data_IF_296962561269
#
_entry.id   IF_296962561269
#
_cell.length_a   1.000
_cell.length_b   1.000
_cell.length_c   1.000
_cell.angle_alpha   90.00
_cell.angle_beta   90.00
_cell.angle_gamma   90.00
#
_symmetry.space_group_name_H-M   'P 1'
#
loop_
_entity.id
_entity.type
_entity.pdbx_description
1 polymer ?
#
# COMPACT_ATOMS: atom_id res chain seq x y z
N UNK A 1 -9.22 -80.47 59.38
CA UNK A 1 -10.55 -80.30 58.96
C UNK A 1 -11.35 -78.85 58.15
N UNK A 2 -12.14 -79.29 56.48
CA UNK A 2 -12.46 -78.58 55.53
C UNK A 2 -13.14 -77.19 56.29
N UNK A 3 -12.58 -76.19 56.73
CA UNK A 3 -13.71 -74.77 56.36
C UNK A 3 -13.99 -74.30 55.02
N UNK A 4 -15.24 -74.62 54.45
CA UNK A 4 -15.57 -73.66 53.02
C UNK A 4 -16.68 -72.48 53.52
N UNK A 5 -15.71 -71.13 53.14
CA UNK A 5 -16.78 -70.04 53.15
C UNK A 5 -17.29 -70.28 51.51
N UNK A 6 -18.35 -69.92 51.55
CA UNK A 6 -19.28 -69.31 50.44
C UNK A 6 -18.36 -67.98 50.17
N UNK A 7 -18.27 -67.57 49.34
CA UNK A 7 -17.83 -66.52 48.09
C UNK A 7 -19.05 -66.13 47.57
N UNK A 8 -19.98 -64.91 47.87
CA UNK A 8 -20.88 -64.82 46.98
C UNK A 8 -20.10 -63.46 45.89
N UNK A 9 -20.89 -64.01 44.84
CA UNK A 9 -19.93 -63.41 43.85
C UNK A 9 -20.90 -62.06 43.23
N UNK A 10 -20.70 -60.85 43.52
CA UNK A 10 -21.89 -59.84 43.39
C UNK A 10 -21.15 -59.13 42.06
N UNK A 11 -22.12 -59.45 41.03
CA UNK A 11 -21.87 -59.15 39.53
C UNK A 11 -22.44 -57.68 39.51
N UNK A 12 -21.62 -56.90 40.22
CA UNK A 12 -21.36 -55.43 39.70
C UNK A 12 -21.60 -55.01 38.53
N UNK A 13 -22.61 -54.60 37.64
CA UNK A 13 -22.51 -54.19 36.27
C UNK A 13 -22.03 -52.52 36.51
N UNK A 14 -20.89 -52.66 35.45
CA UNK A 14 -20.51 -51.53 35.05
C UNK A 14 -21.30 -50.38 34.67
N UNK A 15 -22.15 -49.75 35.16
CA UNK A 15 -22.98 -48.62 34.49
C UNK A 15 -21.41 -47.62 33.80
N UNK A 16 -20.96 -47.94 32.24
CA UNK A 16 -20.05 -47.07 31.60
C UNK A 16 -20.91 -45.37 32.06
N UNK A 17 -20.29 -44.65 32.53
CA UNK A 17 -20.66 -43.22 32.81
C UNK A 17 -20.50 -42.66 31.55
N UNK A 18 -21.48 -42.57 30.13
CA UNK A 18 -21.01 -41.87 29.05
C UNK A 18 -21.08 -40.44 29.75
N UNK A 19 -19.75 -40.08 29.26
CA UNK A 19 -19.63 -39.13 29.47
C UNK A 19 -20.41 -37.81 28.17
N UNK A 20 -21.43 -36.98 29.05
CA UNK A 20 -21.72 -35.82 28.69
C UNK A 20 -20.71 -35.16 27.82
N UNK A 21 -20.91 -35.28 26.47
CA UNK A 21 -20.64 -34.49 25.87
C UNK A 21 -20.68 -32.89 26.05
N UNK A 22 -19.81 -32.29 26.51
CA UNK A 22 -19.70 -30.99 27.48
C UNK A 22 -19.99 -30.26 25.95
N UNK A 23 -21.16 -29.32 26.26
CA UNK A 23 -21.66 -28.79 25.14
C UNK A 23 -20.99 -27.39 24.80
N UNK A 24 -19.78 -26.97 25.41
CA UNK A 24 -19.44 -25.64 25.56
C UNK A 24 -17.51 -25.78 25.27
N UNK A 25 -17.16 -26.88 24.53
CA UNK A 25 -15.55 -27.37 24.07
C UNK A 25 -15.98 -25.65 23.16
N UNK A 26 -14.73 -24.98 23.71
CA UNK A 26 -14.64 -23.80 22.98
C UNK A 26 -13.80 -23.90 21.62
N UNK A 27 -14.38 -23.35 20.63
CA UNK A 27 -13.90 -24.37 19.15
C UNK A 27 -12.54 -23.26 19.35
N UNK A 28 -11.81 -24.57 19.07
CA UNK A 28 -10.10 -23.44 18.58
C UNK A 28 -9.92 -22.18 17.98
N UNK A 29 -9.50 -21.94 18.81
CA UNK A 29 -8.52 -20.31 18.21
C UNK A 29 -8.55 -20.22 17.14
N UNK A 30 -8.99 -19.40 16.01
CA UNK A 30 -8.53 -19.51 14.71
C UNK A 30 -7.30 -19.12 14.62
N UNK A 31 -6.50 -20.06 13.45
CA UNK A 31 -5.20 -19.85 13.74
C UNK A 31 -4.65 -18.53 12.71
N UNK A 32 -3.50 -17.92 13.69
CA UNK A 32 -3.17 -16.55 13.24
C UNK A 32 -2.91 -16.36 11.35
N UNK A 33 -3.72 -15.98 11.05
CA UNK A 33 -3.39 -15.42 9.47
C UNK A 33 -1.95 -14.63 8.99
N UNK A 34 -2.03 -14.22 9.91
CA UNK A 34 -0.32 -13.69 10.13
C UNK A 34 0.50 -14.37 10.79
N UNK A 35 1.88 -14.56 10.37
CA UNK A 35 2.56 -15.55 10.95
C UNK A 35 4.07 -14.58 10.78
N UNK A 36 4.62 -13.76 12.30
CA UNK A 36 5.90 -13.29 11.71
C UNK A 36 7.18 -14.56 11.48
N UNK A 37 7.87 -14.58 10.47
CA UNK A 37 8.77 -15.83 10.26
C UNK A 37 10.39 -15.15 11.29
N UNK A 38 9.97 -13.55 10.19
CA UNK A 38 11.31 -13.09 10.59
C UNK A 38 10.84 -11.58 11.10
N UNK A 39 11.70 -10.56 11.26
CA UNK A 39 11.52 -9.23 12.18
C UNK A 39 11.15 -8.45 10.01
N UNK A 40 11.80 -8.98 9.65
CA UNK A 40 11.70 -8.58 7.41
C UNK A 40 10.63 -9.27 7.33
N UNK A 41 10.05 -10.56 7.47
CA UNK A 41 9.39 -11.35 6.55
C UNK A 41 8.10 -11.99 7.29
N UNK A 42 6.96 -11.56 7.05
CA UNK A 42 5.56 -11.95 7.63
C UNK A 42 5.07 -12.81 6.69
N UNK A 43 4.63 -13.84 6.99
CA UNK A 43 3.32 -14.51 6.23
C UNK A 43 1.73 -14.54 6.47
N UNK A 44 1.28 -14.10 5.80
CA UNK A 44 -0.32 -13.85 5.32
C UNK A 44 -0.86 -14.69 4.89
N UNK A 45 -1.54 -16.42 5.11
CA UNK A 45 -2.24 -16.88 4.62
C UNK A 45 -1.16 -18.18 3.80
N UNK A 46 -0.98 -18.10 2.63
CA UNK A 46 -0.14 -18.40 1.55
C UNK A 46 0.81 -17.21 1.13
N UNK A 47 0.32 -15.58 1.05
CA UNK A 47 1.01 -14.79 0.77
C UNK A 47 2.40 -14.52 1.44
N UNK A 48 3.63 -14.05 0.91
CA UNK A 48 4.54 -13.87 1.90
C UNK A 48 5.21 -11.79 1.86
N UNK A 49 4.92 -11.24 2.79
CA UNK A 49 5.39 -10.05 2.68
C UNK A 49 6.79 -9.75 3.20
N UNK A 50 7.76 -9.32 2.62
CA UNK A 50 8.98 -8.84 2.47
C UNK A 50 9.01 -7.35 3.03
N UNK A 51 9.02 -6.55 4.42
CA UNK A 51 9.25 -5.35 4.64
C UNK A 51 9.95 -4.41 3.74
N UNK A 52 11.21 -5.14 4.53
CA UNK A 52 12.86 -4.17 3.53
C UNK A 52 12.20 -4.04 1.97
N UNK A 53 12.28 -4.84 1.60
CA UNK A 53 12.44 -5.02 -0.14
C UNK A 53 10.38 -4.11 -0.94
N UNK A 54 9.99 -4.13 0.50
CA UNK A 54 8.37 -3.77 0.08
C UNK A 54 7.86 -4.31 -1.28
N UNK A 55 7.84 -5.91 -0.74
CA UNK A 55 7.46 -7.03 -1.46
C UNK A 55 6.50 -7.78 -0.96
N UNK A 56 5.09 -8.28 -1.82
CA UNK A 56 4.49 -9.07 -1.83
C UNK A 56 5.12 -10.33 -2.70
N UNK A 57 4.35 -11.66 -2.58
CA UNK A 57 4.64 -12.64 -2.88
C UNK A 57 3.65 -13.07 -3.11
N UNK A 58 3.05 -13.48 -3.90
CA UNK A 58 2.18 -14.17 -4.63
C UNK A 58 2.22 -15.62 -4.83
N UNK A 59 2.41 -17.09 -4.41
CA UNK A 59 2.44 -18.31 -5.70
C UNK A 59 1.58 -18.26 -5.89
N UNK A 60 1.60 -18.58 -7.88
CA UNK A 60 0.75 -19.04 -9.13
C UNK A 60 0.99 -20.03 -9.67
N UNK A 61 0.50 -20.39 -10.62
CA UNK A 61 0.69 -21.45 -11.80
C UNK A 61 -0.02 -20.56 -12.88
N UNK A 62 0.70 -21.28 -13.88
CA UNK A 62 0.22 -20.62 -15.12
C UNK A 62 -0.51 -20.79 -15.66
N UNK A 63 -1.54 -20.67 -16.16
CA UNK A 63 -3.12 -21.48 -16.76
C UNK A 63 -3.02 -21.34 -18.29
N UNK A 64 -2.30 -20.31 -19.06
CA UNK A 64 -2.97 -20.49 -20.55
C UNK A 64 -1.47 -19.39 -21.00
N UNK A 65 -1.04 -19.73 -22.39
CA UNK A 65 -0.46 -18.97 -23.40
C UNK A 65 -1.07 -18.39 -24.41
N UNK A 66 -2.37 -18.89 -24.68
CA UNK A 66 -3.27 -18.23 -25.97
C UNK A 66 -4.70 -18.07 -25.68
N UNK A 67 -5.42 -17.02 -26.22
CA UNK A 67 -6.75 -16.41 -25.86
C UNK A 67 -6.53 -15.25 -25.83
N UNK A 68 -8.10 -14.83 -25.53
CA UNK A 68 -8.19 -13.12 -24.76
C UNK A 68 -8.28 -13.45 -23.23
N UNK A 69 -7.68 -12.76 -22.95
CA UNK A 69 -7.34 -12.21 -21.30
C UNK A 69 -7.67 -10.99 -20.97
N UNK A 70 -8.70 -11.15 -19.82
CA UNK A 70 -9.37 -10.22 -18.97
C UNK A 70 -8.11 -9.64 -17.77
N UNK A 71 -7.93 -10.84 -17.53
CA UNK A 71 -7.16 -10.89 -16.05
C UNK A 71 -5.73 -11.66 -16.18
N UNK A 72 -4.46 -11.04 -15.40
CA UNK A 72 -3.28 -12.01 -14.77
C UNK A 72 -3.55 -12.47 -13.61
N UNK A 73 -3.92 -11.93 -12.66
CA UNK A 73 -4.35 -13.14 -11.83
C UNK A 73 -5.58 -13.00 -10.80
N UNK A 74 -6.18 -14.61 -11.00
CA UNK A 74 -7.24 -14.54 -10.47
C UNK A 74 -7.03 -15.95 -9.20
N UNK A 75 -8.21 -15.82 -8.45
CA UNK A 75 -8.06 -17.37 -7.82
C UNK A 75 -8.93 -18.32 -8.39
N UNK A 76 -8.96 -19.76 -8.46
CA UNK A 76 -9.60 -20.58 -8.77
C UNK A 76 -11.61 -20.71 -8.61
N UNK A 77 -11.57 -19.77 -7.99
CA UNK A 77 -12.97 -19.20 -8.27
C UNK A 77 -13.43 -18.04 -8.70
N UNK A 78 -12.39 -17.62 -9.73
CA UNK A 78 -13.10 -16.32 -10.53
C UNK A 78 -12.36 -16.83 -12.17
N UNK A 79 -12.20 -16.08 -12.73
CA UNK A 79 -12.01 -16.43 -14.59
C UNK A 79 -11.32 -16.96 -14.93
N UNK A 80 -11.23 -18.34 -14.32
CA UNK A 80 -9.53 -19.07 -14.83
C UNK A 80 -9.55 -19.23 -16.55
N UNK A 81 -10.20 -19.52 -17.53
CA UNK A 81 -10.57 -19.11 -18.42
C UNK A 81 -9.88 -18.10 -19.52
N UNK A 82 -10.13 -17.01 -18.79
CA UNK A 82 -10.33 -15.59 -18.89
C UNK A 82 -8.65 -15.11 -18.57
N UNK A 83 -7.56 -15.72 -17.99
CA UNK A 83 -6.49 -15.31 -17.03
C UNK A 83 -5.13 -15.80 -16.80
N UNK A 84 -4.45 -14.94 -16.94
CA UNK A 84 -3.08 -15.77 -17.63
C UNK A 84 -2.60 -16.63 -15.94
N UNK A 85 -2.75 -16.18 -15.00
CA UNK A 85 -2.21 -16.77 -13.98
C UNK A 85 -3.46 -17.13 -12.54
N UNK A 86 -3.30 -18.40 -11.95
CA UNK A 86 -4.50 -18.51 -11.14
C UNK A 86 -3.39 -18.93 -10.24
N UNK A 87 -4.18 -18.38 -8.45
CA UNK A 87 -3.81 -18.66 -7.33
C UNK A 87 -4.43 -19.18 -6.43
N UNK A 88 -4.16 -19.54 -5.32
CA UNK A 88 -4.79 -20.58 -3.76
C UNK A 88 -4.63 -19.20 -2.94
N UNK A 89 -3.74 -18.06 -3.25
CA UNK A 89 -4.07 -16.87 -2.28
C UNK A 89 -5.19 -16.57 -1.98
N UNK A 90 -5.41 -16.44 -1.21
CA UNK A 90 -7.25 -15.36 -0.51
C UNK A 90 -6.79 -13.58 -1.16
N UNK A 91 -7.54 -13.13 -1.94
CA UNK A 91 -7.56 -11.85 -2.26
C UNK A 91 -7.66 -11.11 -0.81
N UNK A 92 -8.02 -11.56 0.17
CA UNK A 92 -7.83 -11.04 1.82
C UNK A 92 -6.93 -11.01 1.64
N UNK A 93 -5.77 -11.97 1.96
CA UNK A 93 -4.31 -11.91 2.39
C UNK A 93 -3.73 -10.93 1.56
N UNK A 94 -3.90 -11.08 0.60
CA UNK A 94 -3.36 -9.63 -0.54
C UNK A 94 -3.33 -8.51 0.03
N UNK A 95 -4.54 -8.15 0.19
CA UNK A 95 -4.67 -6.89 0.92
C UNK A 95 -3.97 -6.71 1.96
N UNK A 96 -4.63 -7.31 2.85
CA UNK A 96 -3.82 -6.69 4.91
C UNK A 96 -2.43 -7.08 3.96
N UNK A 97 -1.76 -7.98 3.30
CA UNK A 97 -0.30 -7.82 3.16
C UNK A 97 0.31 -6.10 2.42
N UNK A 98 -0.80 -5.77 1.54
CA UNK A 98 -0.43 -4.69 0.98
C UNK A 98 -0.64 -3.61 1.78
N UNK A 99 -1.60 -3.80 2.53
CA UNK A 99 -1.87 -2.93 4.14
C UNK A 99 -0.33 -2.33 4.94
N UNK A 100 -0.29 -3.63 4.99
CA UNK A 100 0.97 -3.90 6.71
C UNK A 100 2.54 -2.76 5.34
N UNK A 101 2.32 -2.85 4.05
CA UNK A 101 3.20 -2.00 3.81
C UNK A 101 3.27 -0.76 3.65
N UNK A 102 1.70 -0.07 3.94
CA UNK A 102 1.47 1.31 4.13
C UNK A 102 1.19 1.74 2.62
N UNK A 103 0.60 0.33 1.69
CA UNK A 103 0.20 0.94 0.45
C UNK A 103 -1.06 1.38 0.93
N UNK A 104 -1.74 2.35 -0.34
CA UNK A 104 -2.70 3.15 -0.63
C UNK A 104 -3.40 2.91 -1.91
N UNK A 105 -4.63 2.43 -1.50
CA UNK A 105 -5.58 1.99 -2.19
C UNK A 105 -6.41 3.20 -3.20
N UNK A 106 -7.73 3.13 -3.47
CA UNK A 106 -8.27 4.30 -4.79
C UNK A 106 -8.92 5.37 -3.48
N UNK A 107 -8.69 4.96 -2.26
CA UNK A 107 -9.27 5.85 -1.28
C UNK A 107 -11.19 5.89 -1.49
N UNK A 108 -11.49 4.88 -1.87
CA UNK A 108 -12.89 5.18 -2.12
C UNK A 108 -13.22 5.43 -3.33
N UNK A 109 -12.75 6.09 -4.15
CA UNK A 109 -12.33 6.42 -5.45
C UNK A 109 -13.28 5.72 -6.53
N UNK A 110 -13.85 5.57 -7.18
CA UNK A 110 -14.34 4.40 -8.15
C UNK A 110 -13.00 4.40 -9.40
N UNK A 111 -12.64 3.50 -10.14
CA UNK A 111 -11.76 3.70 -11.69
C UNK A 111 -12.80 4.33 -12.48
N UNK A 112 -12.41 5.80 -12.99
CA UNK A 112 -13.27 6.08 -14.61
C UNK A 112 -13.44 5.31 -15.59
N UNK A 113 -14.70 5.14 -15.73
CA UNK A 113 -15.15 4.74 -17.00
C UNK A 113 -14.45 5.17 -18.27
N UNK A 114 -14.17 6.46 -18.50
CA UNK A 114 -12.70 6.84 -19.17
C UNK A 114 -11.80 6.44 -19.38
N UNK A 115 -11.41 5.27 -20.16
CA UNK A 115 -10.27 4.63 -20.27
C UNK A 115 -8.43 5.56 -20.40
N UNK A 116 -8.85 7.13 -20.91
CA UNK A 116 -8.05 7.94 -20.71
C UNK A 116 -7.38 8.70 -19.28
N UNK A 117 -8.71 8.44 -18.40
CA UNK A 117 -8.36 9.13 -16.71
C UNK A 117 -8.05 8.10 -16.51
N UNK A 118 -6.71 8.70 -14.73
CA UNK A 118 -5.72 7.37 -14.38
C UNK A 118 -7.01 6.69 -13.50
N UNK A 119 -5.85 5.74 -13.57
CA UNK A 119 -6.84 4.61 -12.13
C UNK A 119 -6.14 5.26 -10.91
N UNK A 120 -7.15 5.13 -10.00
CA UNK A 120 -7.22 6.02 -8.68
C UNK A 120 -6.28 4.53 -7.25
N UNK A 121 -5.34 4.99 -7.03
CA UNK A 121 -4.04 4.52 -6.40
C UNK A 121 -2.48 4.38 -6.33
N UNK A 122 -1.90 3.65 -5.69
CA UNK A 122 -0.57 3.75 -5.65
C UNK A 122 0.02 2.81 -6.39
N UNK A 123 1.05 3.35 -7.45
CA UNK A 123 1.88 2.27 -8.54
C UNK A 123 2.67 1.21 -7.68
N UNK A 124 2.50 0.44 -8.35
CA UNK A 124 3.32 -0.59 -8.03
C UNK A 124 3.92 -1.21 -9.54
N UNK A 125 5.26 -2.61 -9.19
CA UNK A 125 5.75 -2.79 -10.14
C UNK A 125 5.16 -4.43 -9.82
N UNK A 126 5.21 -5.14 -11.07
CA UNK A 126 4.71 -7.00 -10.92
C UNK A 126 5.96 -7.77 -12.02
N UNK A 127 6.19 -8.44 -11.47
CA UNK A 127 7.49 -9.43 -11.75
C UNK A 127 6.59 -10.71 -11.55
N UNK A 128 7.11 -11.31 -12.77
CA UNK A 128 6.81 -13.05 -12.13
C UNK A 128 8.06 -13.95 -12.30
N UNK A 129 8.44 -14.55 -11.17
CA UNK A 129 9.68 -15.24 -10.90
C UNK A 129 9.58 -16.95 -10.70
N UNK A 130 10.10 -17.79 -11.49
CA UNK A 130 10.04 -19.14 -11.78
C UNK A 130 11.44 -19.35 -11.27
N UNK A 131 11.40 -21.17 -11.36
CA UNK A 131 12.84 -21.76 -11.68
C UNK A 131 12.82 -22.55 -13.29
N UNK A 132 13.38 -22.32 -13.64
CA UNK A 132 13.60 -22.92 -15.05
C UNK A 132 15.10 -23.66 -14.99
N UNK A 133 15.54 -25.15 -15.32
CA UNK A 133 17.00 -25.79 -14.72
C UNK A 133 17.51 -25.63 -13.35
N UNK A 134 16.67 -25.65 -12.39
CA UNK A 134 17.44 -24.90 -11.32
C UNK A 134 17.82 -23.55 -10.96
N UNK A 135 17.38 -23.11 -11.87
CA UNK A 135 18.09 -21.30 -12.00
C UNK A 135 16.67 -20.92 -11.49
N UNK A 136 16.86 -19.56 -10.85
CA UNK A 136 15.65 -18.28 -10.82
C UNK A 136 15.59 -17.79 -11.81
N UNK A 137 14.92 -17.22 -12.45
CA UNK A 137 14.69 -16.36 -13.70
C UNK A 137 13.14 -15.58 -13.14
N UNK A 138 13.42 -14.24 -13.82
CA UNK A 138 12.62 -13.16 -13.25
C UNK A 138 12.05 -12.20 -14.48
N UNK A 139 11.22 -12.06 -14.93
CA UNK A 139 10.82 -10.99 -15.50
C UNK A 139 9.38 -10.07 -15.40
N UNK A 140 9.24 -8.53 -15.93
CA UNK A 140 8.21 -8.49 -15.51
C UNK A 140 6.92 -8.38 -16.56
N UNK A 141 5.82 -8.63 -15.36
CA UNK A 141 4.71 -9.42 -15.44
C UNK A 141 3.78 -8.60 -17.35
N UNK A 142 4.28 -7.76 -17.80
CA UNK A 142 3.94 -6.66 -18.90
C UNK A 142 4.60 -7.28 -19.91
N UNK A 143 5.60 -8.06 -20.12
CA UNK A 143 6.50 -8.52 -20.98
C UNK A 143 5.93 -9.85 -22.06
N UNK A 144 4.81 -10.61 -20.82
CA UNK A 144 3.65 -11.73 -21.15
C UNK A 144 2.73 -10.96 -21.80
N UNK A 145 2.69 -9.57 -22.10
CA UNK A 145 1.31 -9.36 -22.58
C UNK A 145 1.54 -8.31 -24.43
N UNK A 146 0.70 -8.86 -24.53
CA UNK A 146 -0.13 -7.77 -25.99
C UNK A 146 -1.48 -7.52 -26.35
N UNK A 147 -1.30 -6.87 -27.47
CA UNK A 147 -2.96 -6.24 -27.48
C UNK A 147 -3.24 -6.99 -28.85
N UNK A 148 -4.30 -7.49 -29.39
CA UNK A 148 -4.61 -7.82 -30.62
C UNK A 148 -5.20 -7.40 -31.84
N UNK A 149 -5.36 -5.91 -30.92
CA UNK A 149 -5.73 -4.68 -32.19
C UNK A 149 -5.05 -3.50 -31.78
N UNK A 150 -4.67 -2.60 -32.74
CA UNK A 150 -4.96 -3.01 -34.50
C UNK A 150 -4.02 -4.04 -34.94
N UNK A 151 -3.33 -4.48 -34.48
CA UNK A 151 -2.16 -5.20 -34.41
C UNK A 151 -1.29 -5.66 -33.18
N UNK A 152 -1.05 -7.07 -33.46
CA UNK A 152 -0.32 -7.65 -32.45
C UNK A 152 1.12 -6.42 -32.07
N UNK A 153 0.97 -5.94 -30.78
CA UNK A 153 2.03 -5.32 -30.10
C UNK A 153 2.30 -5.61 -28.66
N UNK A 154 3.22 -5.79 -28.26
CA UNK A 154 3.99 -5.75 -26.90
C UNK A 154 3.22 -4.83 -25.94
N UNK A 155 2.84 -5.50 -24.88
CA UNK A 155 2.68 -3.80 -23.74
C UNK A 155 3.66 -2.92 -23.34
N UNK A 156 3.02 -2.33 -23.49
CA UNK A 156 3.98 -1.02 -22.75
C UNK A 156 4.51 -1.44 -21.91
N UNK A 157 5.87 -1.05 -21.03
CA UNK A 157 6.53 -1.48 -19.91
C UNK A 157 6.08 0.06 -19.17
N UNK A 158 5.68 -0.39 -17.88
CA UNK A 158 5.04 0.24 -16.82
C UNK A 158 4.22 -0.22 -15.80
N UNK A 159 4.17 0.20 -14.41
CA UNK A 159 3.34 0.09 -13.15
C UNK A 159 2.12 -0.08 -13.25
N UNK A 160 1.51 -1.60 -12.52
CA UNK A 160 0.01 -1.31 -12.04
C UNK A 160 -0.22 -0.06 -11.29
N UNK A 161 -1.41 -0.44 -10.74
CA UNK A 161 -2.10 0.66 -9.88
C UNK A 161 -2.37 -0.32 -8.59
N UNK A 162 -2.27 -0.36 -7.56
CA UNK A 162 -2.82 -0.67 -6.33
C UNK A 162 -4.07 0.02 -6.35
N UNK A 163 -5.37 0.13 -6.00
CA UNK A 163 -6.07 0.46 -6.13
C UNK A 163 -7.11 0.16 -4.72
N UNK A 164 -6.67 -1.00 -4.24
CA UNK A 164 -7.30 -1.94 -3.15
C UNK A 164 -8.89 -2.58 -3.37
N UNK A 165 -9.80 -3.20 -2.91
CA UNK A 165 -11.18 -3.61 -3.32
C UNK A 165 -12.03 -2.92 -2.29
N UNK A 166 -13.40 -2.89 -3.02
CA UNK A 166 -14.58 -2.61 -2.23
C UNK A 166 -14.87 -3.52 -1.88
N UNK A 167 -15.79 -2.93 -0.55
CA UNK A 167 -16.67 -3.32 0.34
C UNK A 167 -17.98 -3.07 -0.30
N UNK A 168 -18.78 -4.09 -0.55
CA UNK A 168 -20.17 -3.57 -0.77
C UNK A 168 -20.97 -4.96 -0.11
N UNK A 169 -21.98 -4.40 0.47
CA UNK A 169 -22.90 -5.13 1.41
C UNK A 169 -22.36 -6.11 2.49
N UNK A 170 -21.33 -5.57 3.00
CA UNK A 170 -20.37 -6.68 3.98
C UNK A 170 -19.40 -7.42 3.19
N UNK A 171 -19.55 -8.03 2.11
CA UNK A 171 -18.59 -8.60 1.38
C UNK A 171 -17.20 -7.71 0.73
N UNK A 172 -16.04 -8.34 0.97
CA UNK A 172 -15.15 -7.77 0.42
C UNK A 172 -15.14 -8.24 -1.16
N UNK A 173 -15.21 -7.23 -2.41
CA UNK A 173 -15.65 -7.92 -3.65
C UNK A 173 -14.52 -9.07 -4.37
N UNK A 174 -13.04 -8.16 -4.08
CA UNK A 174 -11.86 -9.56 -4.56
C UNK A 174 -12.12 -11.23 -3.82
N UNK A 175 -12.57 -11.12 -2.91
CA UNK A 175 -12.68 -12.14 -2.11
C UNK A 175 -14.06 -13.28 -3.02
N UNK A 176 -15.10 -12.05 -3.07
CA UNK A 176 -15.93 -12.82 -3.65
C UNK A 176 -16.59 -13.48 -5.03
N UNK A 177 -15.33 -12.23 -5.73
CA UNK A 177 -15.40 -12.72 -7.23
C UNK A 177 -13.80 -13.28 -8.09
N UNK A 178 -12.88 -13.34 -7.19
CA UNK A 178 -11.62 -13.86 -7.22
C UNK A 178 -10.91 -13.00 -7.96
N UNK A 179 -11.17 -11.87 -8.51
CA UNK A 179 -10.50 -10.75 -9.11
C UNK A 179 -9.11 -10.01 -8.30
N UNK A 180 -8.33 -10.47 -8.64
CA UNK A 180 -6.85 -10.17 -7.97
C UNK A 180 -6.17 -8.68 -9.23
N UNK A 181 -6.18 -9.25 -10.35
CA UNK A 181 -5.16 -8.49 -11.03
C UNK A 181 -5.48 -8.23 -12.21
N UNK A 182 -6.44 -6.87 -12.15
CA UNK A 182 -7.38 -6.79 -13.56
C UNK A 182 -6.48 -6.15 -15.15
N UNK A 183 -6.51 -6.60 -16.42
CA UNK A 183 -5.89 -6.22 -17.48
C UNK A 183 -6.99 -4.82 -18.16
N UNK A 184 -9.09 -5.45 -17.48
CA UNK A 184 -9.63 -4.49 -18.20
C UNK A 184 -10.49 -3.66 -17.17
N UNK A 185 -11.13 -2.77 -17.02
CA UNK A 185 -11.23 -1.88 -15.71
C UNK A 185 -12.20 -2.72 -14.67
N UNK A 186 -11.86 -3.17 -14.03
CA UNK A 186 -12.54 -3.85 -12.76
C UNK A 186 -12.66 -3.30 -11.09
N UNK A 187 -13.35 -2.68 -10.84
CA UNK A 187 -13.60 -1.91 -9.02
C UNK A 187 -13.40 -3.34 -8.58
N UNK A 188 -13.77 -4.26 -8.83
CA UNK A 188 -13.91 -5.25 -7.55
C UNK A 188 -11.94 -6.14 -7.34
N UNK A 189 -11.42 -5.76 -8.67
CA UNK A 189 -9.78 -6.63 -8.79
C UNK A 189 -9.07 -5.08 -7.62
N UNK A 190 -8.35 -5.72 -7.20
CA UNK A 190 -7.25 -5.15 -6.51
C UNK A 190 -6.27 -4.16 -6.72
N UNK A 191 -6.00 -4.66 -8.38
CA UNK A 191 -4.80 -3.72 -9.08
C UNK A 191 -5.11 -3.82 -10.24
N UNK A 192 -5.12 -2.54 -11.19
CA UNK A 192 -5.74 -2.35 -12.46
C UNK A 192 -4.76 -2.07 -13.29
N UNK A 193 -4.87 -2.31 -14.57
CA UNK A 193 -3.95 -1.84 -15.63
C UNK A 193 -4.22 -0.14 -16.02
N UNK A 194 -3.18 0.45 -15.81
CA UNK A 194 -3.57 1.83 -16.18
C UNK A 194 -3.83 1.97 -17.35
N UNK A 195 -2.82 1.16 -18.28
CA UNK A 195 -2.67 1.08 -19.98
C UNK A 195 -3.98 1.64 -20.44
N UNK A 196 -4.02 2.38 -21.37
CA UNK A 196 -4.86 2.87 -23.00
C UNK A 196 -5.09 1.27 -23.24
N UNK A 197 -7.22 1.25 -23.23
CA UNK A 197 -7.69 0.19 -23.40
C UNK A 197 -8.11 -1.20 -22.55
N UNK A 198 -7.89 -0.51 -21.56
CA UNK A 198 -9.03 -1.01 -20.11
C UNK A 198 -10.15 -1.25 -20.31
N UNK A 199 -10.70 -0.75 -21.15
CA UNK A 199 -12.04 -0.37 -21.55
C UNK A 199 -12.82 -1.65 -22.75
N UNK A 200 -11.90 -2.22 -23.37
CA UNK A 200 -12.01 -3.37 -24.34
C UNK A 200 -11.59 -4.70 -23.85
N UNK A 201 -12.70 -5.55 -23.56
CA UNK A 201 -12.25 -7.06 -22.87
C UNK A 201 -11.69 -7.92 -23.68
N UNK A 202 -11.60 -7.37 -25.35
CA UNK A 202 -11.52 -8.23 -26.54
C UNK A 202 -9.35 -7.67 -26.88
N UNK A 203 -9.10 -7.20 -25.83
CA UNK A 203 -8.09 -5.98 -26.45
C UNK A 203 -6.77 -7.07 -25.87
N UNK A 204 -6.31 -7.95 -25.14
CA UNK A 204 -5.28 -8.38 -24.69
C UNK A 204 -5.40 -9.92 -24.83
N UNK A 205 -3.82 -10.40 -25.05
CA UNK A 205 -4.03 -12.06 -25.10
C UNK A 205 -2.46 -11.87 -24.59
N UNK A 206 -1.93 -13.23 -24.35
CA UNK A 206 -0.70 -13.40 -23.44
C UNK A 206 0.19 -13.20 -24.60
N UNK A 207 1.42 -13.29 -24.45
CA UNK A 207 3.00 -12.96 -25.73
C UNK A 207 3.72 -14.02 -24.94
N UNK A 208 3.50 -15.46 -25.35
CA UNK A 208 4.00 -16.64 -25.29
C UNK A 208 5.12 -16.80 -24.86
N UNK A 209 6.58 -15.48 -25.81
CA UNK A 209 7.89 -15.77 -25.51
C UNK A 209 8.15 -15.81 -24.49
N UNK A 210 8.56 -16.43 -23.94
CA UNK A 210 9.34 -16.42 -22.26
C UNK A 210 8.23 -16.67 -21.28
N UNK A 211 7.31 -17.29 -21.68
CA UNK A 211 6.62 -17.68 -20.83
C UNK A 211 7.13 -19.10 -19.88
N UNK A 212 6.94 -19.49 -18.22
CA UNK A 212 6.83 -20.39 -18.23
C UNK A 212 5.98 -21.19 -18.47
N UNK A 213 6.02 -22.86 -18.84
CA UNK A 213 4.72 -23.65 -19.52
C UNK A 213 3.75 -23.57 -18.63
N UNK A 214 3.00 -23.89 -19.31
CA UNK A 214 1.49 -24.19 -18.64
C UNK A 214 1.82 -25.37 -17.54
N UNK A 215 0.92 -24.85 -16.30
CA UNK A 215 0.66 -25.94 -15.37
C UNK A 215 1.68 -25.32 -14.23
N UNK A 216 2.60 -25.18 -14.83
CA UNK A 216 3.76 -24.50 -14.45
C UNK A 216 3.96 -23.88 -12.76
N UNK A 217 4.48 -23.60 -11.92
CA UNK A 217 4.44 -23.31 -10.48
C UNK A 217 5.85 -21.74 -10.79
N UNK A 218 5.20 -20.62 -10.53
CA UNK A 218 5.51 -19.66 -10.46
C UNK A 218 5.61 -18.54 -8.98
N UNK A 219 6.16 -17.57 -9.20
CA UNK A 219 5.84 -16.44 -7.92
C UNK A 219 5.70 -14.84 -8.57
N UNK A 220 4.32 -14.52 -8.52
CA UNK A 220 3.97 -13.02 -9.15
C UNK A 220 4.43 -12.43 -7.34
N UNK A 221 5.62 -11.38 -7.47
CA UNK A 221 6.25 -10.56 -6.86
C UNK A 221 5.82 -9.12 -7.28
N UNK A 222 5.05 -8.22 -6.36
CA UNK A 222 4.54 -7.24 -6.59
C UNK A 222 5.27 -6.23 -5.46
N UNK A 223 5.77 -5.17 -5.85
CA UNK A 223 7.11 -4.18 -5.26
C UNK A 223 6.15 -2.83 -5.18
N UNK A 224 5.48 -2.63 -4.13
CA UNK A 224 4.88 -1.30 -3.86
C UNK A 224 5.93 -0.02 -3.90
N UNK A 225 6.05 0.34 -5.21
CA UNK A 225 6.71 1.76 -5.59
C UNK A 225 6.60 2.85 -4.64
N UNK A 226 7.23 3.97 -4.04
CA UNK A 226 7.70 5.08 -3.12
C UNK A 226 6.41 5.78 -4.11
N UNK A 227 5.55 6.21 -3.10
CA UNK A 227 5.07 7.72 -3.44
C UNK A 227 5.68 8.52 -4.31
N UNK A 228 5.71 8.81 -5.46
CA UNK A 228 6.52 9.92 -6.45
C UNK A 228 5.42 10.70 -6.73
N UNK A 229 4.32 11.25 -5.97
CA UNK A 229 3.54 12.35 -5.93
C UNK A 229 4.66 13.53 -6.56
N UNK A 230 3.80 13.98 -7.70
CA UNK A 230 4.79 15.14 -8.44
C UNK A 230 5.07 15.93 -7.26
N UNK A 231 6.71 15.96 -7.00
CA UNK A 231 7.49 17.14 -6.23
C UNK A 231 6.76 18.20 -6.76
N UNK A 232 5.64 19.04 -6.24
CA UNK A 232 5.80 20.66 -6.35
C UNK A 232 7.34 20.68 -6.27
N UNK A 233 7.62 21.60 -7.15
CA UNK A 233 8.90 22.09 -7.08
C UNK A 233 9.58 22.21 -5.65
N UNK A 234 10.35 21.87 -4.68
CA UNK A 234 10.26 22.23 -3.27
C UNK A 234 10.51 23.60 -3.60
N UNK A 235 9.68 24.25 -2.78
CA UNK A 235 10.27 25.90 -2.95
C UNK A 235 11.81 26.23 -2.62
N UNK A 236 12.41 27.44 -3.59
CA UNK A 236 13.10 27.66 -2.89
C UNK A 236 13.64 27.84 -1.23
N UNK A 237 14.89 27.32 -0.42
CA UNK A 237 14.78 27.07 0.46
C UNK A 237 15.68 28.47 0.75
N UNK A 238 15.98 29.00 2.06
CA UNK A 238 16.76 29.89 2.42
C UNK A 238 16.69 29.87 3.85
N UNK A 239 18.17 30.17 4.71
CA UNK A 239 18.54 29.90 6.50
C UNK A 239 17.22 31.49 6.86
N UNK A 240 16.66 30.54 8.17
CA UNK A 240 15.94 32.26 8.91
C UNK A 240 17.15 33.13 8.80
N UNK A 241 18.63 33.15 9.20
CA UNK A 241 19.10 34.28 8.80
C UNK A 241 19.27 34.36 7.82
N UNK A 242 19.18 34.09 6.81
CA UNK A 242 19.35 34.82 5.28
C UNK A 242 18.02 35.65 5.12
N UNK A 243 17.06 35.90 5.57
CA UNK A 243 15.96 36.11 5.28
C UNK A 243 15.44 37.56 6.51
N UNK A 244 15.45 38.42 6.23
CA UNK A 244 14.66 40.20 7.01
C UNK A 244 13.43 40.15 6.60
N UNK A 245 12.87 41.30 7.43
CA UNK A 245 11.22 41.62 7.46
C UNK A 245 12.20 43.10 7.15
N UNK A 246 11.35 44.32 5.86
CA UNK A 246 11.51 45.14 5.56
C UNK A 246 9.72 45.84 5.51
N UNK A 247 10.18 46.85 6.39
CA UNK A 247 8.99 47.88 6.10
C UNK A 247 8.94 48.66 4.26
N UNK A 248 7.63 49.28 4.31
CA UNK A 248 7.98 49.93 3.04
C UNK A 248 8.78 51.11 2.67
N UNK A 249 9.77 51.63 3.55
CA UNK A 249 10.93 52.64 3.18
C UNK A 249 11.88 51.37 3.11
N UNK A 250 11.77 49.98 2.80
CA UNK A 250 13.39 49.50 2.74
C UNK A 250 13.65 49.37 4.10
N UNK A 251 13.13 50.16 5.03
CA UNK A 251 14.16 49.11 6.75
C UNK A 251 13.75 48.50 7.32
N UNK A 252 14.49 47.47 7.67
CA UNK A 252 14.71 46.20 8.29
C UNK A 252 13.30 46.98 9.51
N UNK A 253 12.82 45.16 10.21
CA UNK A 253 11.33 46.11 11.05
C UNK A 253 11.91 44.85 12.09
N UNK A 254 11.28 44.47 13.18
CA UNK A 254 11.17 43.58 13.99
C UNK A 254 9.87 42.65 13.71
N UNK A 255 9.57 41.16 13.91
CA UNK A 255 8.42 40.45 13.88
C UNK A 255 7.34 40.74 13.84
N UNK A 256 6.82 41.39 14.79
CA UNK A 256 5.68 41.89 15.39
C UNK A 256 5.39 43.23 14.39
N UNK A 257 6.49 43.89 13.82
CA UNK A 257 6.01 45.03 12.79
C UNK A 257 5.38 45.07 11.58
N UNK A 258 4.64 45.69 10.51
CA UNK A 258 4.26 45.59 9.45
C UNK A 258 5.57 45.76 8.52
N UNK A 259 5.38 44.65 7.64
CA UNK A 259 6.26 44.44 6.21
C UNK A 259 6.18 43.29 5.81
N UNK A 260 7.25 43.44 4.65
CA UNK A 260 6.74 41.82 3.90
C UNK A 260 8.49 41.49 4.28
N UNK A 261 8.86 40.27 3.87
CA UNK A 261 10.41 39.32 3.79
C UNK A 261 10.81 39.46 2.63
N UNK A 262 12.20 39.38 2.75
CA UNK A 262 13.24 39.53 1.62
C UNK A 262 14.37 38.60 2.28
N UNK A 263 15.23 38.23 1.16
CA UNK A 263 16.27 37.87 1.03
C UNK A 263 17.37 38.66 1.32
N UNK A 264 17.88 38.60 2.22
CA UNK A 264 19.79 39.66 2.54
C UNK A 264 20.09 39.95 0.61
N UNK A 265 20.00 41.03 0.80
CA UNK A 265 20.72 41.76 -0.22
C UNK A 265 19.83 41.85 -2.00
N UNK A 266 18.64 40.84 -1.74
CA UNK A 266 17.64 40.96 -2.86
C UNK A 266 16.77 42.26 -2.80
N UNK A 267 16.04 42.69 -3.79
CA UNK A 267 15.23 43.59 -3.87
C UNK A 267 13.90 43.15 -4.41
N UNK A 268 14.04 41.95 -4.69
CA UNK A 268 12.14 41.15 -4.55
C UNK A 268 12.05 40.39 -3.70
N UNK A 269 10.82 40.48 -2.98
CA UNK A 269 9.92 39.97 -1.92
C UNK A 269 10.34 38.15 -1.84
N UNK A 270 10.55 37.61 -0.90
CA UNK A 270 10.96 36.34 -1.22
C UNK A 270 9.72 35.14 -1.62
N UNK A 271 9.51 34.37 -2.00
CA UNK A 271 9.16 33.40 -2.35
C UNK A 271 9.10 31.90 -2.05
N UNK A 272 9.31 31.32 -1.34
CA UNK A 272 10.00 30.20 -1.03
C UNK A 272 9.49 29.53 0.87
N UNK A 273 10.38 28.12 0.62
CA UNK A 273 10.62 28.11 1.96
C UNK A 273 11.90 28.57 2.91
N UNK A 274 11.62 28.87 4.29
CA UNK A 274 12.60 29.50 5.50
C UNK A 274 12.39 28.15 6.32
N UNK A 275 14.12 27.81 6.57
CA UNK A 275 14.08 26.53 7.88
C UNK A 275 15.43 27.02 8.86
N UNK A 276 15.13 27.14 9.59
CA UNK A 276 15.51 27.33 11.03
C UNK A 276 16.46 26.06 11.61
N UNK A 277 17.81 26.09 11.87
CA UNK A 277 18.11 24.99 12.50
C UNK A 277 18.94 24.55 14.16
N UNK A 278 18.76 24.35 14.98
CA UNK A 278 19.49 24.08 16.11
C UNK A 278 20.89 24.08 15.78
N UNK A 279 21.80 24.34 16.95
CA UNK A 279 23.59 23.79 16.79
C UNK A 279 23.91 22.46 15.81
N UNK A 280 22.60 21.03 16.56
CA UNK A 280 23.10 20.44 16.21
C UNK A 280 22.77 19.81 14.65
N UNK A 281 22.16 21.06 13.58
CA UNK A 281 21.90 20.50 12.30
C UNK A 281 20.55 20.13 12.25
N UNK A 282 19.66 19.92 13.02
CA UNK A 282 17.82 18.80 13.50
C UNK A 282 17.58 20.94 13.37
N UNK A 283 16.10 20.26 12.16
CA UNK A 283 15.52 21.28 11.98
C UNK A 283 14.54 22.18 13.48
N UNK A 284 15.18 22.75 13.60
CA UNK A 284 14.26 24.10 14.75
C UNK A 284 12.58 24.34 13.80
N UNK A 285 12.88 25.15 12.66
CA UNK A 285 11.24 25.23 12.35
C UNK A 285 11.36 25.59 10.93
N UNK A 286 10.31 25.61 10.64
CA UNK A 286 10.56 25.96 9.30
C UNK A 286 8.72 26.52 8.77
N UNK A 287 8.91 27.65 7.93
CA UNK A 287 7.75 28.63 7.50
C UNK A 287 8.09 28.63 6.14
N UNK A 288 6.73 29.50 5.48
CA UNK A 288 6.32 29.65 4.15
C UNK A 288 6.08 31.07 3.81
N UNK A 289 6.56 31.55 2.85
CA UNK A 289 6.52 32.61 2.51
C UNK A 289 6.04 33.05 1.06
N UNK A 290 4.97 33.64 0.26
CA UNK A 290 4.39 34.08 -0.47
C UNK A 290 4.64 35.67 -1.24
N UNK A 291 5.29 36.12 -2.02
CA UNK A 291 5.70 37.72 -2.35
C UNK A 291 5.90 38.45 -1.20
N UNK A 292 6.85 37.45 0.10
CA UNK A 292 7.40 38.07 1.20
C UNK A 292 5.94 37.80 2.30
N UNK A 293 4.54 37.70 2.10
CA UNK A 293 3.70 37.35 2.47
C UNK A 293 3.55 35.95 3.66
N UNK A 294 3.52 35.74 4.69
CA UNK A 294 3.80 34.55 5.19
C UNK A 294 2.53 33.58 4.97
N UNK A 295 2.35 32.66 4.68
CA UNK A 295 1.37 31.63 4.38
C UNK A 295 1.95 30.30 4.76
N UNK A 296 0.71 29.13 5.06
CA UNK A 296 0.86 27.85 5.35
C UNK A 296 0.74 27.58 6.33
N UNK A 297 1.40 26.44 6.98
CA UNK A 297 1.63 26.51 8.03
C UNK A 297 3.29 26.05 8.60
N UNK A 298 3.52 27.27 9.35
CA UNK A 298 5.35 27.09 10.39
C UNK A 298 4.90 25.69 10.93
N UNK A 299 5.82 25.56 11.62
CA UNK A 299 6.13 24.40 12.49
C UNK A 299 7.20 24.57 12.82
N UNK A 300 7.35 24.65 14.22
CA UNK A 300 8.57 24.55 15.19
C UNK A 300 9.19 23.03 15.75
N UNK A 301 10.02 22.64 16.00
CA UNK A 301 10.36 21.11 16.57
C UNK A 301 11.21 21.58 17.92
N UNK A 302 11.21 20.76 19.22
CA UNK A 302 12.50 20.44 19.85
C UNK A 302 13.47 19.83 19.44
N UNK A 303 14.58 19.94 19.95
CA UNK A 303 16.12 19.38 19.76
C UNK A 303 15.78 17.80 19.34
N UNK A 304 14.71 17.38 20.26
CA UNK A 304 14.68 15.85 20.15
C UNK A 304 13.68 15.52 18.98
N UNK A 305 13.07 16.54 18.01
CA UNK A 305 12.43 16.61 17.07
C UNK A 305 10.62 16.16 16.89
N UNK A 306 10.66 15.89 18.25
CA UNK A 306 9.23 16.07 18.62
C UNK A 306 8.54 17.68 18.59
N UNK A 307 7.02 17.97 17.84
CA UNK A 307 6.40 19.07 17.37
C UNK A 307 6.52 19.53 18.61
N UNK A 308 7.01 21.22 18.32
CA UNK A 308 6.87 21.65 19.29
C UNK A 308 5.29 22.69 19.29
N UNK A 309 5.58 23.94 17.47
CA UNK A 309 4.25 24.56 17.91
C UNK A 309 4.26 24.14 16.35
N UNK A 310 2.53 24.78 15.68
CA UNK A 310 2.09 24.31 14.50
C UNK A 310 0.87 25.83 14.28
N UNK A 311 1.68 26.77 13.65
CA UNK A 311 1.19 27.89 13.17
C UNK A 311 0.65 28.11 11.82
N UNK A 312 -0.74 27.87 11.49
CA UNK A 312 -1.83 28.16 10.45
C UNK A 312 -1.98 29.13 9.58
N UNK A 313 -0.86 30.03 8.19
CA UNK A 313 -1.06 31.30 8.38
C UNK A 313 -1.75 31.21 6.60
N UNK A 314 -2.85 31.87 6.79
CA UNK A 314 -3.86 32.38 5.54
C UNK A 314 -3.25 34.46 5.21
N UNK A 315 -2.85 34.78 4.29
CA UNK A 315 -2.28 35.76 3.77
C UNK A 315 -1.64 36.67 4.80
N UNK A 316 -0.79 36.52 5.19
CA UNK A 316 0.02 37.21 6.78
C UNK A 316 -0.81 36.70 7.91
N UNK A 317 -1.90 36.31 8.09
CA UNK A 317 -2.76 36.26 8.95
C UNK A 317 -2.98 35.17 9.78
N UNK A 318 -2.67 34.81 11.29
CA UNK A 318 -2.94 33.54 12.07
C UNK A 318 -3.93 32.94 12.05
N UNK A 319 -3.98 32.08 11.48
CA UNK A 319 -5.64 30.99 11.78
C UNK A 319 -5.86 30.31 12.28
N UNK A 320 -4.98 29.29 12.89
CA UNK A 320 -4.69 28.44 13.77
C UNK A 320 -3.52 28.20 14.39
N UNK A 321 -3.34 27.73 15.87
CA UNK A 321 -2.10 27.47 16.53
C UNK A 321 -2.44 25.99 17.31
N UNK A 322 -2.07 24.89 16.83
CA UNK A 322 -0.76 24.14 18.28
C UNK A 322 -0.02 24.10 18.48
N UNK A 323 -0.05 23.54 19.62
CA UNK A 323 1.03 23.07 20.34
C UNK A 323 1.66 22.14 21.36
N UNK A 324 2.53 21.58 21.14
CA UNK A 324 2.66 20.25 22.04
C UNK A 324 3.85 20.42 22.94
N UNK A 325 3.90 19.35 24.18
CA UNK A 325 4.92 19.38 25.23
C UNK A 325 6.10 18.03 24.58
N UNK A 326 7.16 18.25 25.17
CA UNK A 326 8.31 17.69 24.23
C UNK A 326 8.18 16.40 24.97
N UNK A 327 6.98 15.63 25.77
CA UNK A 327 6.66 14.45 25.41
C UNK A 327 5.81 13.94 23.95
N UNK A 328 5.50 15.26 23.41
CA UNK A 328 4.33 15.19 22.21
C UNK A 328 3.15 15.08 22.67
N UNK A 329 2.72 15.26 23.60
CA UNK A 329 0.98 15.46 24.14
C UNK A 329 0.61 16.68 23.84
N UNK A 330 -0.20 17.13 23.28
CA UNK A 330 -0.56 18.40 22.06
C UNK A 330 -1.53 19.13 23.37
N UNK A 331 -1.10 20.35 24.16
CA UNK A 331 -1.51 21.36 24.77
C UNK A 331 -2.97 21.54 24.44
N UNK A 332 -4.07 21.26 25.16
CA UNK A 332 -5.51 21.67 24.70
C UNK A 332 -5.91 23.17 24.78
#
# INVERSE_FOLDING_TARGET
>A
MKRICFFLIFSGVLMGARAQDAPFKPEPLPEPVIKEITPDVLQVGTVKLLKKAREVHIPVTIEMHEGLIEYLVVTGRGKVHESLLVTTAEPYHVQVAMLLLNAKGSGGKLIPEDGNKPVPGQPVDIELHWKENGKTKKARIEQFLQTVRPKLQPAKKGPFIFNGSRVFEGQFLAQRDGSIISLITDNAAQFNNPRPGRVDDELWCPQPKGLPAVDSKATVVIRLLKNSAPKKPEPPTSKFEEVEKRNAKGARVGLLEKGLWFKRGEPKPYTGRVAGHYKNEQLESERFYENGIQVGVETHWYDSGVKRWELNYKNGQLISQRSWDPDGNESK
#
